data_IF_060671876744
#
_entry.id   IF_060671876744
#
_cell.length_a   1.000
_cell.length_b   1.000
_cell.length_c   1.000
_cell.angle_alpha   90.00
_cell.angle_beta   90.00
_cell.angle_gamma   90.00
#
_symmetry.space_group_name_H-M   'P 1'
#
loop_
_entity.id
_entity.type
_entity.pdbx_description
1 polymer ?
#
# COMPACT_ATOMS: atom_id res chain seq x y z
N UNK A 1 11.29 1.11 15.62
CA UNK A 1 9.72 1.05 16.14
C UNK A 1 9.24 -0.73 16.01
N UNK A 2 9.25 -0.61 14.60
CA UNK A 2 8.54 -1.63 13.90
C UNK A 2 9.05 -3.29 14.35
N UNK A 3 10.05 -3.59 14.85
CA UNK A 3 10.97 -4.49 15.25
C UNK A 3 10.33 -4.62 16.90
N UNK A 4 10.11 -3.46 17.91
CA UNK A 4 8.95 -3.20 19.03
C UNK A 4 7.72 -3.67 19.06
N UNK A 5 7.13 -3.31 18.00
CA UNK A 5 6.09 -3.32 17.51
C UNK A 5 6.23 -5.28 17.37
N UNK A 6 6.79 -5.81 16.66
CA UNK A 6 6.87 -7.11 16.64
C UNK A 6 7.25 -7.97 17.13
N UNK A 7 7.98 -7.54 17.89
CA UNK A 7 8.20 -8.77 19.46
C UNK A 7 7.52 -7.91 20.73
N UNK A 8 6.62 -7.58 20.69
CA UNK A 8 5.23 -7.08 21.57
C UNK A 8 4.04 -7.86 20.96
N UNK A 9 4.36 -8.42 19.47
CA UNK A 9 2.94 -9.05 19.16
C UNK A 9 2.22 -8.76 17.89
N UNK A 10 3.33 -8.03 17.48
CA UNK A 10 2.53 -7.39 15.68
C UNK A 10 2.92 -8.81 14.86
N UNK A 11 2.22 -9.65 14.50
CA UNK A 11 2.47 -10.65 13.07
C UNK A 11 1.94 -10.72 11.82
N UNK A 12 1.67 -9.31 11.14
CA UNK A 12 1.17 -9.29 10.03
C UNK A 12 0.51 -7.71 9.99
N UNK A 13 0.94 -7.10 8.70
CA UNK A 13 0.72 -5.78 8.12
C UNK A 13 -0.31 -5.59 7.41
N UNK A 14 -1.74 -5.20 7.41
CA UNK A 14 -2.94 -5.55 6.43
C UNK A 14 -2.45 -4.41 5.29
N UNK A 15 -2.88 -4.64 3.66
CA UNK A 15 -2.71 -4.53 2.78
C UNK A 15 -3.11 -2.94 2.39
N UNK A 16 -4.08 -2.30 3.49
CA UNK A 16 -5.03 -1.26 3.45
C UNK A 16 -4.11 0.15 2.85
N UNK A 17 -5.18 0.52 2.49
CA UNK A 17 -4.71 2.49 2.10
C UNK A 17 -3.95 2.19 0.92
N UNK A 18 -3.85 1.05 -0.06
CA UNK A 18 -3.32 1.20 -1.53
C UNK A 18 -4.26 1.36 -2.20
N UNK A 19 -5.33 1.27 -2.29
CA UNK A 19 -6.88 1.67 -2.72
C UNK A 19 -6.56 1.64 -4.84
N UNK A 20 -6.19 2.73 -5.49
CA UNK A 20 -5.43 2.39 -6.16
C UNK A 20 -4.22 3.07 -6.68
N UNK A 21 -2.78 2.43 -6.93
CA UNK A 21 -1.51 3.20 -6.49
C UNK A 21 -0.85 3.82 -7.95
N UNK A 22 -1.72 4.95 -8.21
CA UNK A 22 -1.63 5.59 -9.16
C UNK A 22 -1.11 7.08 -9.48
N UNK A 23 -0.55 7.92 -9.18
CA UNK A 23 -0.27 9.58 -8.60
C UNK A 23 -2.00 10.42 -8.71
N UNK A 24 -2.42 10.22 -10.28
CA UNK A 24 -3.62 10.79 -10.34
C UNK A 24 -4.68 10.04 -9.85
N UNK A 25 -5.08 8.99 -9.53
CA UNK A 25 -5.82 8.16 -8.81
C UNK A 25 -5.95 8.81 -7.06
N UNK A 26 -4.69 8.68 -6.54
CA UNK A 26 -4.46 9.28 -5.66
C UNK A 26 -4.78 10.22 -5.24
N UNK A 27 -4.30 11.74 -5.83
CA UNK A 27 -5.20 12.90 -5.83
C UNK A 27 -6.36 12.76 -6.07
N UNK A 28 -7.49 12.07 -6.62
CA UNK A 28 -8.71 12.20 -6.77
C UNK A 28 -9.24 11.59 -5.58
N UNK A 29 -8.96 10.20 -4.95
CA UNK A 29 -9.51 9.70 -4.12
C UNK A 29 -8.75 9.42 -3.03
N UNK A 30 -7.86 9.82 -2.51
CA UNK A 30 -6.82 9.68 -1.49
C UNK A 30 -5.30 10.72 -1.27
N UNK A 31 -6.06 12.42 -1.31
CA UNK A 31 -5.13 13.42 -1.97
C UNK A 31 -4.22 13.35 -0.16
N UNK A 32 -4.74 12.62 0.64
CA UNK A 32 -4.09 13.15 1.99
C UNK A 32 -3.73 12.06 2.35
N UNK A 33 -3.44 10.79 2.22
CA UNK A 33 -2.96 9.63 2.61
C UNK A 33 -2.05 9.62 2.15
N UNK A 34 -0.84 8.59 2.33
CA UNK A 34 -0.18 8.31 1.96
C UNK A 34 0.95 8.35 0.27
N UNK A 35 1.72 9.02 -0.36
CA UNK A 35 1.84 9.10 -2.13
C UNK A 35 2.28 7.42 -2.22
N UNK A 36 1.69 6.87 -3.19
CA UNK A 36 2.45 5.93 -3.78
C UNK A 36 3.63 4.83 -3.20
N UNK A 37 4.40 5.51 -3.36
CA UNK A 37 5.89 6.12 -2.89
C UNK A 37 6.13 5.33 -1.56
N UNK A 38 5.26 6.16 -0.86
CA UNK A 38 5.73 6.19 0.97
C UNK A 38 5.11 4.91 0.89
N UNK A 39 3.70 4.79 0.17
CA UNK A 39 2.86 3.20 0.65
C UNK A 39 3.95 2.07 0.24
N UNK A 40 4.74 1.67 -0.51
CA UNK A 40 5.68 1.06 -1.31
C UNK A 40 6.70 0.89 0.12
N UNK A 41 7.37 1.48 0.23
CA UNK A 41 8.51 2.00 1.38
C UNK A 41 8.15 1.75 2.96
N UNK A 42 6.57 1.73 2.97
CA UNK A 42 6.02 1.00 4.22
C UNK A 42 5.85 -0.57 4.38
N UNK A 43 5.31 -0.85 3.15
CA UNK A 43 5.75 -2.49 2.96
C UNK A 43 6.73 -3.12 3.34
N UNK A 44 7.80 -2.24 2.51
CA UNK A 44 8.70 -2.91 2.26
C UNK A 44 9.80 -3.08 4.12
N UNK A 45 9.77 -1.67 4.15
CA UNK A 45 10.07 -1.84 5.46
C UNK A 45 9.22 -2.59 6.39
N UNK A 46 8.07 -3.31 6.50
CA UNK A 46 7.98 -4.20 7.22
C UNK A 46 8.05 -5.63 7.15
N UNK A 47 7.89 -5.49 5.75
CA UNK A 47 8.84 -7.24 4.77
C UNK A 47 10.58 -7.06 5.37
N UNK A 48 11.48 -5.99 5.18
CA UNK A 48 12.59 -5.74 5.85
C UNK A 48 12.71 -6.52 7.12
N UNK A 49 11.98 -6.18 8.18
CA UNK A 49 12.12 -6.83 9.66
C UNK A 49 11.16 -8.01 10.03
N UNK A 50 10.95 -8.81 8.35
CA UNK A 50 10.06 -10.19 8.45
C UNK A 50 8.55 -9.77 9.00
N UNK A 51 7.98 -8.89 8.64
CA UNK A 51 6.49 -9.14 9.34
C UNK A 51 5.95 -9.32 7.31
N UNK A 52 4.99 -10.68 7.28
CA UNK A 52 4.65 -10.39 6.25
C UNK A 52 3.47 -9.73 6.23
N UNK A 53 3.00 -9.27 4.66
CA UNK A 53 1.46 -8.67 4.72
C UNK A 53 0.85 -9.38 3.27
N UNK A 54 -0.04 -8.58 3.15
CA UNK A 54 -0.97 -8.36 2.24
C UNK A 54 -1.05 -6.91 1.20
N UNK A 55 -1.40 -7.23 -0.31
CA UNK A 55 -1.70 -5.95 -0.89
C UNK A 55 -3.38 -5.79 -1.33
N UNK A 56 -4.21 -4.92 -1.39
CA UNK A 56 -5.53 -4.68 -1.97
C UNK A 56 -5.72 -3.66 -3.11
N UNK A 57 -6.79 -3.66 -4.32
CA UNK A 57 -7.12 -3.00 -4.55
C UNK A 57 -8.47 -2.50 -4.35
N UNK A 58 -8.49 -0.95 -4.28
CA UNK A 58 -9.87 -0.77 -4.39
C UNK A 58 -10.09 0.40 -5.67
N UNK A 59 -11.54 -0.69 -6.48
CA UNK A 59 -11.64 0.09 -8.03
C UNK A 59 -13.07 -0.36 -8.18
N UNK A 60 -13.62 0.61 -9.26
CA UNK A 60 -14.92 0.86 -9.74
C UNK A 60 -14.86 2.09 -9.33
N UNK A 61 -13.92 3.14 -9.47
CA UNK A 61 -14.30 4.58 -9.15
C UNK A 61 -13.92 5.45 -10.82
N UNK A 62 -13.22 6.06 -10.96
CA UNK A 62 -12.53 6.79 -12.23
C UNK A 62 -11.22 6.18 -12.32
N UNK A 63 -10.59 5.01 -12.10
CA UNK A 63 -9.63 4.65 -13.02
C UNK A 63 -9.26 3.98 -14.12
N UNK A 64 -8.37 3.89 -15.00
CA UNK A 64 -8.62 3.44 -15.90
C UNK A 64 -8.20 2.02 -16.09
N UNK A 65 -8.13 1.20 -17.15
CA UNK A 65 -7.87 0.22 -16.94
C UNK A 65 -6.36 0.02 -16.71
N UNK A 66 -5.64 0.69 -18.14
CA UNK A 66 -4.45 1.14 -17.21
C UNK A 66 -3.73 1.16 -16.28
N UNK A 67 -4.36 2.30 -15.37
CA UNK A 67 -4.14 2.66 -14.02
C UNK A 67 -4.50 1.38 -12.93
N UNK A 68 -5.50 0.00 -12.93
CA UNK A 68 -5.21 -0.76 -12.28
C UNK A 68 -4.16 -1.71 -12.76
N UNK A 69 -3.52 -1.89 -14.21
CA UNK A 69 -2.63 -2.36 -14.75
C UNK A 69 -1.06 -1.99 -14.02
N UNK A 70 -1.26 -1.37 -13.74
CA UNK A 70 -0.13 -0.15 -13.41
C UNK A 70 0.03 -0.28 -11.66
N UNK A 71 -1.15 -0.43 -10.98
CA UNK A 71 -1.12 -0.79 -9.48
C UNK A 71 -0.80 -2.20 -9.33
N UNK A 72 -1.05 -2.98 -10.25
CA UNK A 72 -1.26 -4.36 -9.98
C UNK A 72 0.73 -4.52 -10.08
N UNK A 73 1.29 -3.54 -11.56
CA UNK A 73 2.97 -3.52 -10.98
C UNK A 73 3.78 -2.83 -9.87
N UNK A 74 3.31 -2.75 -9.40
CA UNK A 74 3.56 -1.84 -8.11
C UNK A 74 3.70 -2.66 -7.07
N UNK A 75 2.45 -3.62 -6.70
CA UNK A 75 2.19 -4.80 -5.42
C UNK A 75 3.08 -5.78 -5.75
#
# INVERSE_FOLDING_TARGET
MLQILKQTGLDSVPGAGAEILTDRMRNIISPKKATTEEWVRAMETCHEVGLPGSANIVFGSEETQEEVIEHLNVV
#
